data_IF_028209076427
#
_entry.id   IF_028209076427
#
_cell.length_a   1.000
_cell.length_b   1.000
_cell.length_c   1.000
_cell.angle_alpha   90.00
_cell.angle_beta   90.00
_cell.angle_gamma   90.00
#
_symmetry.space_group_name_H-M   'P 1'
#
loop_
_entity.id
_entity.type
_entity.pdbx_description
1 polymer ?
#
# COMPACT_ATOMS: atom_id res chain seq x y z
N UNK A 1 27.68 14.15 41.05
CA UNK A 1 28.78 13.27 41.40
C UNK A 1 29.37 12.83 40.10
N UNK A 2 30.75 12.88 39.14
CA UNK A 2 30.92 12.73 38.04
C UNK A 2 32.44 12.22 38.74
N UNK A 3 32.82 10.86 38.53
CA UNK A 3 34.37 10.60 38.39
C UNK A 3 34.59 9.73 37.29
N UNK A 4 35.73 10.29 36.54
CA UNK A 4 36.17 9.55 35.35
C UNK A 4 37.27 8.70 36.15
N UNK A 5 37.82 7.74 35.00
CA UNK A 5 39.36 7.55 35.19
C UNK A 5 39.40 6.47 35.72
N UNK A 6 40.11 5.19 35.19
CA UNK A 6 41.34 4.52 35.34
C UNK A 6 41.22 3.11 34.14
N UNK A 7 41.78 2.55 32.73
CA UNK A 7 43.24 2.93 32.22
C UNK A 7 43.83 1.39 33.09
N UNK A 8 44.54 0.71 31.82
CA UNK A 8 45.46 -0.37 32.13
C UNK A 8 44.96 -1.91 31.58
N UNK A 9 45.10 -2.13 30.32
CA UNK A 9 46.68 -2.74 29.45
C UNK A 9 47.59 -4.00 30.52
N UNK A 10 47.57 -5.13 29.47
CA UNK A 10 48.64 -6.44 29.33
C UNK A 10 47.76 -7.61 29.61
N UNK A 11 48.49 -8.71 29.60
CA UNK A 11 49.31 -8.93 28.41
C UNK A 11 48.97 -10.52 28.32
N UNK A 12 49.19 -10.97 26.78
CA UNK A 12 49.51 -12.75 26.49
C UNK A 12 49.24 -13.60 26.97
N UNK A 13 48.78 -14.63 25.93
CA UNK A 13 49.12 -16.10 25.82
C UNK A 13 48.66 -16.83 25.23
N UNK A 14 48.64 -16.88 23.62
CA UNK A 14 49.22 -17.88 22.96
C UNK A 14 48.18 -18.82 22.29
N UNK A 15 48.92 -19.22 20.96
CA UNK A 15 47.67 -20.01 19.82
C UNK A 15 48.25 -21.28 20.02
N UNK A 16 47.36 -22.34 19.09
CA UNK A 16 47.65 -22.32 17.46
C UNK A 16 46.26 -22.71 16.82
N UNK A 17 46.96 -21.74 15.57
CA UNK A 17 45.68 -22.11 14.15
C UNK A 17 46.19 -23.69 13.99
N UNK A 18 44.91 -24.22 13.71
CA UNK A 18 44.77 -25.57 12.38
C UNK A 18 44.62 -25.32 10.81
N UNK A 19 46.07 -25.49 10.40
CA UNK A 19 46.02 -25.54 9.20
C UNK A 19 44.79 -25.70 8.03
N UNK A 20 44.74 -24.72 7.14
CA UNK A 20 45.35 -25.03 5.88
C UNK A 20 44.83 -26.46 5.58
N UNK A 21 43.86 -26.72 5.01
CA UNK A 21 43.46 -27.34 3.30
C UNK A 21 43.30 -26.02 2.42
N UNK A 22 44.44 -25.92 1.74
CA UNK A 22 44.37 -25.14 0.44
C UNK A 22 43.71 -25.70 -0.42
N UNK A 23 41.75 -25.53 -0.10
CA UNK A 23 41.36 -25.57 -1.58
C UNK A 23 41.85 -24.05 -2.57
N UNK A 24 42.62 -24.57 -3.19
CA UNK A 24 42.61 -23.53 -4.06
C UNK A 24 42.04 -23.16 -5.04
N UNK A 25 41.80 -21.73 -5.36
CA UNK A 25 40.98 -21.09 -6.05
C UNK A 25 41.28 -21.99 -7.57
N UNK A 26 40.10 -22.70 -7.89
CA UNK A 26 40.51 -23.20 -9.68
C UNK A 26 39.93 -21.60 -10.43
N UNK A 27 41.75 -20.86 -10.70
CA UNK A 27 41.42 -19.60 -11.72
C UNK A 27 40.71 -20.64 -12.70
N UNK A 28 39.89 -19.96 -13.00
CA UNK A 28 38.74 -20.73 -14.27
C UNK A 28 39.27 -19.85 -14.97
N UNK A 29 40.48 -20.59 -16.21
CA UNK A 29 40.58 -20.19 -17.50
C UNK A 29 39.57 -18.89 -18.06
N UNK A 30 40.50 -18.03 -18.06
CA UNK A 30 39.81 -16.70 -18.45
C UNK A 30 38.92 -16.85 -20.21
N UNK A 31 38.02 -17.27 -20.21
CA UNK A 31 37.42 -18.14 -21.08
C UNK A 31 36.87 -16.35 -22.36
N UNK A 32 38.34 -16.28 -22.39
CA UNK A 32 37.84 -15.17 -23.99
C UNK A 32 37.93 -15.77 -24.89
N UNK A 33 36.89 -16.63 -25.01
CA UNK A 33 36.25 -17.74 -25.83
C UNK A 33 35.14 -18.09 -26.17
N UNK A 34 34.17 -16.67 -26.02
CA UNK A 34 32.50 -16.79 -26.16
C UNK A 34 32.52 -15.52 -26.32
N UNK A 35 32.56 -14.62 -27.41
CA UNK A 35 31.82 -13.80 -27.65
C UNK A 35 30.78 -13.74 -27.85
N UNK A 36 29.74 -13.27 -26.54
CA UNK A 36 28.40 -12.85 -26.60
C UNK A 36 27.82 -12.81 -27.37
N UNK A 37 27.73 -13.05 -28.65
CA UNK A 37 27.03 -12.62 -29.95
C UNK A 37 26.86 -11.00 -29.41
N UNK A 38 27.14 -9.97 -30.03
CA UNK A 38 26.11 -8.57 -29.72
C UNK A 38 24.73 -8.45 -29.94
N UNK A 39 23.93 -8.25 -29.52
CA UNK A 39 22.55 -8.36 -29.81
C UNK A 39 22.12 -7.64 -31.02
N UNK A 40 21.52 -8.50 -31.97
CA UNK A 40 21.55 -8.23 -33.39
C UNK A 40 21.21 -6.48 -33.44
N UNK A 41 21.76 -5.62 -33.93
CA UNK A 41 21.35 -4.51 -34.15
C UNK A 41 20.06 -3.94 -34.67
N UNK A 42 19.37 -4.98 -35.62
CA UNK A 42 18.07 -4.92 -35.91
C UNK A 42 16.73 -4.38 -34.75
N UNK A 43 16.52 -2.93 -35.14
CA UNK A 43 15.53 -2.61 -34.24
C UNK A 43 14.48 -3.45 -33.81
N UNK A 44 14.09 -4.40 -35.42
CA UNK A 44 12.69 -5.18 -34.59
C UNK A 44 13.06 -6.43 -33.70
N UNK A 45 14.21 -6.68 -34.09
CA UNK A 45 14.35 -8.00 -32.69
C UNK A 45 14.63 -7.07 -31.61
N UNK A 46 15.48 -6.13 -31.24
CA UNK A 46 15.83 -5.21 -29.81
C UNK A 46 14.01 -4.98 -29.34
N UNK A 47 13.33 -4.72 -30.16
CA UNK A 47 11.67 -4.11 -29.89
C UNK A 47 11.09 -5.33 -29.59
N UNK A 48 10.97 -6.71 -30.12
CA UNK A 48 10.45 -7.88 -29.66
C UNK A 48 11.38 -8.60 -28.08
N UNK A 49 12.33 -8.41 -28.00
CA UNK A 49 13.14 -8.18 -26.70
C UNK A 49 12.43 -7.74 -25.58
N UNK A 50 11.86 -6.21 -25.62
CA UNK A 50 11.76 -5.46 -24.97
C UNK A 50 10.16 -5.26 -25.13
N UNK A 51 9.24 -6.12 -25.80
CA UNK A 51 7.74 -5.64 -25.55
C UNK A 51 7.16 -6.54 -25.06
N UNK A 52 7.36 -8.09 -23.90
CA UNK A 52 6.82 -8.21 -23.10
C UNK A 52 6.90 -7.58 -21.27
N UNK A 53 8.20 -6.89 -21.54
CA UNK A 53 8.76 -5.61 -20.23
C UNK A 53 7.59 -4.77 -20.42
N UNK A 54 7.95 -3.96 -21.66
CA UNK A 54 6.68 -2.78 -22.11
C UNK A 54 4.84 -3.28 -21.47
N UNK A 55 4.26 -4.45 -21.99
CA UNK A 55 2.96 -4.76 -21.85
C UNK A 55 3.36 -5.26 -20.03
N UNK A 56 4.28 -5.89 -19.84
CA UNK A 56 4.07 -6.07 -17.75
C UNK A 56 3.77 -4.48 -17.43
N UNK A 57 4.79 -3.93 -18.08
CA UNK A 57 4.60 -2.34 -16.96
C UNK A 57 3.23 -1.62 -17.28
N UNK A 58 2.44 -1.80 -18.66
CA UNK A 58 1.12 -1.24 -19.28
C UNK A 58 0.43 -2.05 -17.96
N UNK A 59 0.59 -2.99 -17.95
CA UNK A 59 -0.25 -3.97 -16.71
C UNK A 59 -0.56 -3.60 -15.51
N UNK A 60 0.55 -3.25 -15.18
CA UNK A 60 1.00 -2.74 -13.54
C UNK A 60 0.61 -1.93 -13.47
N UNK A 61 0.60 -0.28 -14.47
CA UNK A 61 0.29 0.56 -14.18
C UNK A 61 -1.73 0.49 -14.28
N UNK A 62 -2.16 -0.37 -15.21
CA UNK A 62 -3.64 -0.62 -15.30
C UNK A 62 -4.04 -0.83 -13.62
N UNK A 63 -3.76 -1.80 -13.47
CA UNK A 63 -3.65 -2.66 -11.71
C UNK A 63 -3.40 -1.65 -10.78
N UNK A 64 -2.88 -0.62 -10.90
CA UNK A 64 -2.08 0.38 -9.81
C UNK A 64 -3.18 0.96 -10.01
N UNK A 65 -3.66 1.67 -10.95
CA UNK A 65 -5.08 2.86 -11.57
C UNK A 65 -6.17 2.32 -10.43
N UNK A 66 -6.21 1.22 -11.26
CA UNK A 66 -7.77 -0.11 -10.61
C UNK A 66 -7.79 0.60 -9.18
N UNK A 67 -6.69 -0.12 -8.74
CA UNK A 67 -6.57 -0.36 -7.00
C UNK A 67 -6.83 1.23 -6.53
N UNK A 68 -6.20 2.02 -6.93
CA UNK A 68 -6.12 3.46 -6.23
C UNK A 68 -7.89 3.62 -6.15
N UNK A 69 -8.12 3.64 -7.70
CA UNK A 69 -9.94 4.09 -7.79
C UNK A 69 -10.76 2.74 -6.88
N UNK A 70 -10.31 1.88 -6.71
CA UNK A 70 -11.56 1.03 -5.50
C UNK A 70 -11.27 1.46 -4.14
N UNK A 71 -10.07 1.63 -3.50
CA UNK A 71 -9.73 2.44 -3.04
C UNK A 71 -10.34 3.71 -2.23
N UNK A 72 -10.67 4.90 -3.36
CA UNK A 72 -10.74 5.81 -3.01
C UNK A 72 -12.52 5.92 -2.88
N UNK A 73 -13.42 5.09 -3.45
CA UNK A 73 -14.53 4.30 -3.69
C UNK A 73 -14.83 4.20 -1.99
N UNK A 74 -13.68 2.73 -1.92
CA UNK A 74 -14.15 2.06 -0.62
C UNK A 74 -13.90 3.31 1.04
N UNK A 75 -13.23 4.14 1.06
CA UNK A 75 -12.73 5.69 1.38
C UNK A 75 -14.14 6.58 1.60
N UNK A 76 -14.84 6.19 0.88
CA UNK A 76 -16.05 7.66 0.80
C UNK A 76 -17.39 7.19 0.70
N UNK A 77 -16.90 5.35 1.09
CA UNK A 77 -18.57 4.55 1.18
C UNK A 77 -18.17 4.75 2.98
N UNK A 78 -17.19 4.36 3.34
CA UNK A 78 -17.13 4.71 4.89
C UNK A 78 -16.84 6.22 5.39
N UNK A 79 -16.89 6.75 4.94
CA UNK A 79 -16.83 7.92 5.53
C UNK A 79 -18.45 8.58 5.33
N UNK A 80 -19.35 8.22 4.05
CA UNK A 80 -20.46 8.14 4.78
C UNK A 80 -21.28 7.52 5.69
N UNK A 81 -20.73 6.17 5.56
CA UNK A 81 -21.21 5.41 7.23
C UNK A 81 -20.79 5.94 8.22
N UNK A 82 -19.47 6.65 8.48
CA UNK A 82 -19.59 7.16 9.65
C UNK A 82 -19.96 8.31 10.31
N UNK A 83 -20.25 9.40 8.98
CA UNK A 83 -21.12 10.24 9.05
C UNK A 83 -22.40 9.96 9.38
N UNK A 84 -22.96 9.29 8.54
CA UNK A 84 -24.55 8.63 9.65
C UNK A 84 -24.52 8.44 10.75
N UNK A 85 -23.61 7.39 11.46
CA UNK A 85 -23.27 6.85 12.73
C UNK A 85 -23.15 8.50 13.30
N UNK A 86 -22.50 9.66 13.47
CA UNK A 86 -22.23 10.17 14.11
C UNK A 86 -23.88 11.63 13.91
N UNK A 87 -24.48 11.21 12.79
CA UNK A 87 -25.79 11.98 12.90
C UNK A 87 -26.91 11.60 13.67
N UNK A 88 -27.00 9.78 13.77
CA UNK A 88 -27.20 9.05 14.85
C UNK A 88 -27.12 9.38 16.13
N UNK A 89 -26.03 9.30 16.74
CA UNK A 89 -25.49 9.55 17.93
C UNK A 89 -26.22 10.54 18.33
N UNK A 90 -25.67 11.74 17.34
CA UNK A 90 -25.94 13.54 17.78
C UNK A 90 -27.88 13.94 17.78
N UNK A 91 -28.53 13.02 17.07
CA UNK A 91 -29.91 13.22 16.80
C UNK A 91 -30.59 12.50 18.10
N UNK A 92 -30.01 11.41 18.32
CA UNK A 92 -30.17 10.29 19.91
C UNK A 92 -29.79 11.30 21.09
N UNK A 93 -29.09 11.84 21.40
CA UNK A 93 -28.60 12.87 22.48
C UNK A 93 -29.23 14.10 22.53
N UNK A 94 -29.54 14.64 21.22
CA UNK A 94 -30.70 15.67 20.86
C UNK A 94 -32.20 14.91 21.28
N UNK A 95 -32.77 14.16 20.75
CA UNK A 95 -34.04 13.12 21.25
C UNK A 95 -34.23 13.29 23.08
N UNK A 96 -33.13 12.58 23.12
CA UNK A 96 -32.88 12.23 24.78
C UNK A 96 -32.95 13.84 25.81
N UNK A 97 -32.84 14.96 25.08
CA UNK A 97 -32.89 16.48 26.05
C UNK A 97 -34.22 17.08 25.45
N UNK A 98 -34.80 16.59 24.64
CA UNK A 98 -35.79 17.29 23.96
C UNK A 98 -37.18 17.51 25.43
N UNK A 99 -37.20 18.78 25.21
CA UNK A 99 -38.54 19.23 25.81
C UNK A 99 -40.03 18.42 26.17
N UNK A 100 -39.89 17.90 24.71
CA UNK A 100 -41.73 17.18 24.59
C UNK A 100 -41.25 16.35 23.38
N UNK A 101 -42.59 15.66 23.60
CA UNK A 101 -42.87 14.20 22.55
C UNK A 101 -42.12 14.94 21.00
N UNK A 102 -43.26 15.74 20.99
CA UNK A 102 -43.56 16.73 19.62
C UNK A 102 -42.28 16.39 19.19
N UNK A 103 -41.60 17.11 19.99
CA UNK A 103 -39.99 17.60 19.51
C UNK A 103 -39.07 16.49 19.33
N UNK A 104 -38.97 15.40 20.49
CA UNK A 104 -38.22 14.27 20.04
C UNK A 104 -38.54 13.31 18.96
N UNK A 105 -39.86 13.47 18.31
CA UNK A 105 -40.50 12.88 17.35
C UNK A 105 -39.80 13.76 15.89
N UNK A 106 -39.96 15.04 15.85
CA UNK A 106 -39.79 15.87 14.64
C UNK A 106 -38.16 16.20 14.20
N UNK A 107 -37.88 15.27 15.50
CA UNK A 107 -35.63 15.45 15.38
C UNK A 107 -35.21 14.01 14.94
N UNK A 108 -36.34 12.81 15.22
CA UNK A 108 -36.27 11.23 14.42
C UNK A 108 -36.82 11.30 13.30
N UNK A 109 -38.03 12.49 12.39
CA UNK A 109 -38.08 12.95 11.05
C UNK A 109 -37.02 13.20 10.78
N UNK A 110 -36.53 14.62 11.02
CA UNK A 110 -35.45 14.69 10.24
C UNK A 110 -34.43 14.10 9.71
N UNK A 111 -33.79 13.04 11.11
CA UNK A 111 -32.93 12.16 10.90
C UNK A 111 -32.95 10.86 9.94
N UNK A 112 -34.47 10.57 9.59
CA UNK A 112 -34.70 9.75 9.09
C UNK A 112 -34.85 10.21 7.19
N UNK A 113 -35.32 11.75 7.33
CA UNK A 113 -34.74 11.97 6.09
C UNK A 113 -33.15 12.43 5.73
N UNK A 114 -32.30 12.43 6.87
CA UNK A 114 -31.33 12.28 6.22
C UNK A 114 -30.30 11.02 6.33
N UNK A 115 -30.59 10.27 6.77
CA UNK A 115 -30.57 8.92 6.15
C UNK A 115 -30.86 8.14 5.25
N UNK A 116 -32.17 8.54 4.94
CA UNK A 116 -32.27 8.32 3.05
C UNK A 116 -31.54 9.15 2.44
N UNK A 117 -31.08 9.65 2.34
CA UNK A 117 -30.10 11.10 1.59
C UNK A 117 -28.50 9.89 1.72
N UNK A 118 -27.77 9.89 3.08
CA UNK A 118 -26.96 9.26 3.27
C UNK A 118 -26.55 7.84 2.42
N UNK A 119 -28.09 7.05 1.92
CA UNK A 119 -28.39 5.31 1.28
C UNK A 119 -28.10 5.91 0.04
N UNK A 120 -28.87 7.37 -0.05
CA UNK A 120 -28.81 7.73 -1.90
C UNK A 120 -27.31 7.98 -2.52
N UNK A 121 -26.62 8.52 -1.08
CA UNK A 121 -25.05 8.63 -1.74
C UNK A 121 -24.38 7.47 -1.99
N UNK A 122 -24.56 6.66 -0.76
CA UNK A 122 -23.71 4.88 -0.86
C UNK A 122 -24.29 4.72 -1.86
N UNK A 123 -25.41 4.39 -2.31
CA UNK A 123 -25.85 3.48 -3.75
C UNK A 123 -25.19 4.30 -4.71
N UNK A 124 -25.04 5.44 -5.04
CA UNK A 124 -24.56 6.58 -6.00
C UNK A 124 -22.89 5.86 -6.09
N UNK A 125 -22.33 6.17 -4.88
CA UNK A 125 -21.02 5.64 -4.78
C UNK A 125 -20.50 4.25 -5.23
N UNK A 126 -21.45 3.34 -5.13
CA UNK A 126 -21.52 1.46 -5.20
C UNK A 126 -21.70 1.19 -6.54
N UNK A 127 -23.18 2.30 -7.46
CA UNK A 127 -22.72 2.25 -8.57
C UNK A 127 -22.09 2.82 -9.29
N UNK A 128 -20.84 3.65 -8.82
CA UNK A 128 -19.65 4.47 -9.99
C UNK A 128 -18.75 3.45 -9.68
N UNK A 129 -18.73 2.39 -8.76
CA UNK A 129 -17.47 1.81 -8.15
C UNK A 129 -17.87 0.56 -9.34
N UNK A 130 -18.92 0.24 -9.74
CA UNK A 130 -19.25 -0.96 -10.50
C UNK A 130 -19.36 -0.55 -11.67
N UNK A 131 -19.60 0.86 -12.39
CA UNK A 131 -18.96 0.91 -13.58
C UNK A 131 -17.47 1.02 -13.78
N UNK A 132 -16.43 1.02 -12.93
CA UNK A 132 -15.32 1.02 -12.70
C UNK A 132 -15.03 2.64 -13.69
N UNK A 133 -13.09 3.06 -13.62
CA UNK A 133 -12.79 4.00 -14.29
C UNK A 133 -13.17 4.20 -15.24
N UNK A 134 -13.06 5.26 -16.21
CA UNK A 134 -13.30 5.14 -17.59
C UNK A 134 -11.61 4.46 -18.24
N UNK A 135 -11.89 4.16 -19.44
CA UNK A 135 -10.88 3.49 -19.79
C UNK A 135 -9.26 4.76 -20.36
#
# INVERSE_FOLDING_TARGET
>A
MNRKAFLLWGLLAAVPVPAWAQAQPSVQPNRYGSQATPPSNDPAAAYQRQRPAIEAAQRAQKSATDRAADQRYAQAIEATRRRLEADRQRTERLRAAAPSLAESEHLRQEFEQRRQAYEREREALERERARGPPP
#
